data_IF_029019807758
#
_entry.id   IF_029019807758
#
_cell.length_a   1.000
_cell.length_b   1.000
_cell.length_c   1.000
_cell.angle_alpha   90.00
_cell.angle_beta   90.00
_cell.angle_gamma   90.00
#
_symmetry.space_group_name_H-M   'P 1'
#
loop_
_entity.id
_entity.type
_entity.pdbx_description
1 polymer ?
#
# COMPACT_ATOMS: atom_id res chain seq x y z
N UNK A 1 26.46 29.13 3.89
CA UNK A 1 27.27 28.01 3.33
C UNK A 1 26.14 27.10 2.86
N UNK A 2 26.14 26.45 1.90
CA UNK A 2 24.90 25.59 2.05
C UNK A 2 25.51 23.94 1.68
N UNK A 3 25.54 23.67 2.88
CA UNK A 3 26.45 21.98 2.60
C UNK A 3 25.27 20.87 1.52
N UNK A 4 25.64 20.33 0.23
CA UNK A 4 24.84 19.48 -0.47
C UNK A 4 25.26 18.07 0.14
N UNK A 5 24.05 17.42 0.90
CA UNK A 5 23.72 15.96 1.07
C UNK A 5 23.64 15.58 -0.03
N UNK A 6 24.71 15.19 -0.56
CA UNK A 6 24.82 14.04 -1.75
C UNK A 6 24.08 12.37 -1.33
N UNK A 7 22.81 12.42 -1.86
CA UNK A 7 22.78 10.82 -1.79
C UNK A 7 23.32 10.18 -2.93
N UNK A 8 24.37 9.37 -2.23
CA UNK A 8 25.14 8.14 -2.30
C UNK A 8 23.78 7.09 -3.29
N UNK A 9 23.78 7.09 -4.31
CA UNK A 9 23.47 5.78 -4.91
C UNK A 9 23.99 4.46 -4.70
N UNK A 10 23.27 3.83 -3.80
CA UNK A 10 23.20 2.31 -3.60
C UNK A 10 24.33 1.49 -4.88
N UNK A 11 25.50 0.78 -4.16
CA UNK A 11 26.15 0.08 -5.33
C UNK A 11 25.42 -1.06 -5.72
N UNK A 12 25.54 -2.00 -6.50
CA UNK A 12 25.18 -2.90 -7.40
C UNK A 12 25.07 -4.08 -6.08
N UNK A 13 26.32 -4.46 -5.19
CA UNK A 13 26.70 -5.52 -3.92
C UNK A 13 25.28 -5.05 -3.12
N UNK A 14 25.37 -4.00 -2.60
CA UNK A 14 24.52 -3.52 -1.59
C UNK A 14 22.69 -3.50 -1.94
N UNK A 15 22.30 -3.47 -3.49
CA UNK A 15 21.40 -3.82 -3.90
C UNK A 15 20.75 -5.58 -3.64
N UNK A 16 21.66 -6.09 -3.98
CA UNK A 16 21.27 -7.51 -3.94
C UNK A 16 21.62 -8.25 -2.71
N UNK A 17 21.84 -8.02 -1.59
CA UNK A 17 21.93 -7.83 -0.32
C UNK A 17 20.57 -7.56 -0.06
N UNK A 18 20.38 -6.01 -0.10
CA UNK A 18 19.03 -5.75 0.37
C UNK A 18 17.62 -6.74 0.08
N UNK A 19 17.98 -7.07 -1.73
CA UNK A 19 16.88 -7.82 -1.91
C UNK A 19 16.88 -9.49 -0.71
N UNK A 20 18.04 -9.93 -0.63
CA UNK A 20 18.32 -11.13 0.03
C UNK A 20 17.41 -10.82 1.54
N UNK A 21 17.75 -9.85 1.88
CA UNK A 21 16.98 -9.43 3.07
C UNK A 21 15.23 -9.17 3.19
N UNK A 22 14.87 -8.23 2.25
CA UNK A 22 13.24 -8.08 2.05
C UNK A 22 13.16 -9.39 1.22
N UNK A 23 13.61 -10.39 1.30
CA UNK A 23 12.63 -11.84 0.52
C UNK A 23 12.78 -12.78 1.96
N UNK A 24 13.58 -12.31 2.92
CA UNK A 24 13.79 -13.43 4.13
C UNK A 24 12.57 -12.96 5.39
N UNK A 25 11.75 -14.11 5.49
CA UNK A 25 10.80 -14.35 6.56
C UNK A 25 11.52 -13.83 7.90
N UNK A 26 12.88 -14.76 8.11
CA UNK A 26 13.24 -14.09 9.41
C UNK A 26 13.54 -12.28 9.38
N UNK A 27 14.37 -12.14 8.44
CA UNK A 27 14.37 -10.36 8.53
C UNK A 27 13.00 -9.70 8.87
N UNK A 28 12.20 -9.90 7.94
CA UNK A 28 10.88 -9.00 7.79
C UNK A 28 9.96 -8.93 9.35
N UNK A 29 10.01 -10.33 10.42
CA UNK A 29 9.95 -10.45 11.55
C UNK A 29 10.24 -9.93 12.33
N UNK A 30 11.78 -9.99 12.38
CA UNK A 30 12.45 -9.98 13.58
C UNK A 30 13.53 -8.42 13.94
N UNK A 31 13.53 -8.20 12.64
CA UNK A 31 14.55 -6.84 12.50
C UNK A 31 13.77 -5.46 12.69
N UNK A 32 14.29 -4.15 13.40
CA UNK A 32 13.68 -3.12 13.90
C UNK A 32 13.04 -2.61 12.50
N UNK A 33 11.47 -2.21 12.90
CA UNK A 33 10.61 -1.58 11.88
C UNK A 33 11.13 -0.69 10.96
N UNK A 34 11.69 0.34 11.99
CA UNK A 34 12.20 1.23 11.00
C UNK A 34 13.23 1.10 9.82
N UNK A 35 14.28 0.01 10.31
CA UNK A 35 14.97 -0.63 9.31
C UNK A 35 13.95 -0.86 7.89
N UNK A 36 13.10 -2.42 8.45
CA UNK A 36 12.70 -2.47 7.30
C UNK A 36 12.10 -1.67 6.12
N UNK A 37 11.48 -0.79 6.79
CA UNK A 37 10.51 0.71 6.33
C UNK A 37 11.67 1.01 5.35
N UNK A 38 13.33 1.40 6.02
CA UNK A 38 13.46 2.23 4.68
C UNK A 38 14.37 1.74 3.56
N UNK A 39 14.00 0.04 3.68
CA UNK A 39 14.96 -0.48 2.57
C UNK A 39 13.72 -0.93 1.36
N UNK A 40 12.00 -0.65 1.67
CA UNK A 40 11.09 -1.39 0.88
C UNK A 40 10.82 -0.54 -0.22
N UNK A 41 11.82 0.80 -0.27
CA UNK A 41 11.67 1.21 -2.21
C UNK A 41 12.84 1.05 -2.73
N UNK A 42 13.70 0.04 -2.19
CA UNK A 42 15.05 -0.23 -3.08
C UNK A 42 15.27 -1.51 -3.58
N UNK A 43 13.53 -2.24 -2.97
CA UNK A 43 13.39 -3.60 -3.29
C UNK A 43 13.33 -3.86 -5.01
N UNK A 44 14.01 -4.77 -5.58
CA UNK A 44 14.44 -4.67 -7.24
C UNK A 44 14.15 -6.20 -7.40
N UNK A 45 14.37 -7.04 -7.01
CA UNK A 45 14.17 -8.99 -7.06
C UNK A 45 12.72 -9.08 -7.10
N UNK A 46 12.02 -9.85 -8.32
CA UNK A 46 10.72 -10.44 -7.54
C UNK A 46 10.02 -10.50 -6.35
N UNK A 47 11.05 -11.32 -5.73
CA UNK A 47 10.60 -11.73 -4.00
C UNK A 47 10.87 -10.55 -3.71
N UNK A 48 11.71 -9.95 -2.97
CA UNK A 48 11.73 -8.33 -2.42
C UNK A 48 11.02 -7.84 -2.95
N UNK A 49 10.17 -7.18 -3.87
CA UNK A 49 8.75 -6.64 -4.02
C UNK A 49 8.19 -7.16 -3.33
N UNK A 50 7.55 -8.64 -3.59
CA UNK A 50 6.69 -9.04 -2.47
C UNK A 50 6.82 -8.90 -1.21
N UNK A 51 7.81 -9.56 -0.81
CA UNK A 51 8.08 -9.05 1.16
C UNK A 51 7.94 -7.82 1.01
N UNK A 52 8.29 -6.51 0.41
CA UNK A 52 8.13 -5.41 0.61
C UNK A 52 6.85 -5.01 0.16
N UNK A 53 5.75 -5.58 -0.53
CA UNK A 53 4.49 -4.72 -0.76
C UNK A 53 3.62 -5.59 0.69
N UNK A 54 4.13 -7.18 0.69
CA UNK A 54 3.28 -7.54 2.15
C UNK A 54 3.96 -6.75 3.28
N UNK A 55 4.92 -5.98 3.23
CA UNK A 55 4.94 -5.43 4.68
C UNK A 55 4.72 -4.10 4.88
N UNK A 56 4.20 -3.16 3.77
CA UNK A 56 3.99 -2.32 3.38
C UNK A 56 2.27 -1.80 3.93
N UNK A 57 1.34 -2.99 3.81
CA UNK A 57 0.46 -3.27 4.41
C UNK A 57 -0.10 -3.16 6.05
N UNK A 58 0.70 -3.26 6.60
CA UNK A 58 0.73 -3.46 7.95
C UNK A 58 1.91 -2.25 8.65
N UNK A 59 2.77 -1.45 7.69
CA UNK A 59 3.70 -1.02 7.56
C UNK A 59 3.79 0.38 9.76
N UNK A 60 2.56 0.92 9.48
CA UNK A 60 2.46 1.48 10.48
C UNK A 60 1.98 0.50 11.91
N UNK A 61 1.68 -0.85 11.60
CA UNK A 61 1.15 -1.59 12.94
C UNK A 61 2.70 -2.25 13.31
N UNK A 62 3.55 -2.19 12.40
CA UNK A 62 4.52 -2.68 13.05
C UNK A 62 5.56 -2.17 13.70
N UNK A 63 5.00 -0.61 13.83
CA UNK A 63 6.42 0.19 14.98
C UNK A 63 6.02 -0.10 16.30
N UNK A 64 4.91 -0.58 16.16
CA UNK A 64 4.08 -0.68 17.52
C UNK A 64 4.27 -2.64 17.87
N UNK A 65 4.13 -2.88 16.99
CA UNK A 65 3.83 -4.47 17.41
C UNK A 65 5.43 -4.93 18.02
N UNK A 66 5.52 -6.04 18.78
CA UNK A 66 6.49 -6.96 18.53
C UNK A 66 6.49 -8.31 17.77
N UNK A 67 7.28 -8.64 17.46
CA UNK A 67 8.03 -9.81 16.65
C UNK A 67 7.04 -10.57 16.56
N UNK A 68 6.46 -11.37 17.40
CA UNK A 68 4.98 -11.96 17.30
C UNK A 68 3.79 -12.08 17.11
N UNK A 69 3.18 -10.90 17.24
CA UNK A 69 2.30 -9.91 16.53
C UNK A 69 2.86 -9.69 15.17
N UNK A 70 3.55 -9.07 14.87
CA UNK A 70 4.40 -8.58 13.67
C UNK A 70 4.07 -10.27 12.42
N UNK A 71 5.15 -11.29 12.90
CA UNK A 71 5.01 -12.94 12.05
C UNK A 71 3.26 -12.87 11.78
N UNK A 72 2.49 -12.81 12.82
CA UNK A 72 0.74 -12.69 12.22
C UNK A 72 0.21 -11.47 10.93
N UNK A 73 0.64 -10.90 11.24
CA UNK A 73 0.23 -9.22 10.84
C UNK A 73 0.75 -9.86 9.18
N UNK A 74 1.94 -10.05 8.98
CA UNK A 74 2.50 -10.06 7.97
C UNK A 74 2.39 -11.52 7.21
N UNK A 75 1.95 -12.87 7.92
CA UNK A 75 1.74 -14.06 7.45
C UNK A 75 -0.02 -13.51 7.11
N UNK A 76 -0.88 -13.20 7.53
CA UNK A 76 -1.95 -12.62 7.19
C UNK A 76 -2.06 -11.92 5.42
N UNK A 77 -0.87 -10.56 5.25
CA UNK A 77 -1.08 -9.65 5.06
C UNK A 77 -0.16 -10.69 3.25
N UNK A 78 0.51 -11.69 3.66
CA UNK A 78 0.60 -12.69 2.46
C UNK A 78 0.04 -13.40 2.05
N UNK A 79 -1.33 -13.89 2.92
CA UNK A 79 -2.12 -14.44 2.32
C UNK A 79 -2.99 -13.78 1.36
N UNK A 80 -3.36 -12.51 1.97
CA UNK A 80 -4.11 -11.59 0.76
C UNK A 80 -3.54 -10.98 -0.23
N UNK A 81 -1.70 -11.58 -0.75
CA UNK A 81 -1.63 -10.79 -1.87
C UNK A 81 -1.32 -12.93 -2.83
N UNK A 82 -2.07 -13.32 -1.81
CA UNK A 82 -2.14 -15.08 -2.60
C UNK A 82 -0.85 -15.51 -2.20
N UNK A 83 -0.30 -15.42 -1.86
CA UNK A 83 1.50 -15.60 -1.30
C UNK A 83 1.38 -17.15 -0.28
N UNK A 84 0.70 -17.86 -0.54
CA UNK A 84 0.59 -19.04 0.36
C UNK A 84 1.89 -19.76 0.93
N UNK A 85 3.10 -19.42 0.29
CA UNK A 85 4.11 -20.22 0.50
C UNK A 85 5.08 -19.42 1.33
N UNK A 86 5.05 -17.98 1.31
CA UNK A 86 5.57 -16.94 1.62
C UNK A 86 4.85 -16.75 3.17
N UNK A 87 3.60 -16.60 3.35
CA UNK A 87 2.47 -16.94 4.19
C UNK A 87 2.95 -17.49 5.40
N UNK A 88 2.90 -18.69 4.96
CA UNK A 88 3.79 -20.52 5.86
C UNK A 88 4.99 -19.78 6.22
N UNK A 89 6.12 -19.39 5.41
CA UNK A 89 7.40 -19.08 5.85
C UNK A 89 7.71 -18.86 6.77
N UNK A 90 6.27 -17.45 6.66
CA UNK A 90 6.74 -16.25 7.89
C UNK A 90 5.83 -16.85 8.91
N UNK A 91 4.56 -17.69 8.54
CA UNK A 91 4.03 -18.18 10.54
C UNK A 91 4.86 -19.26 10.80
N UNK A 92 6.18 -19.63 10.55
CA UNK A 92 6.98 -20.79 10.96
C UNK A 92 8.02 -20.09 11.32
N UNK A 93 8.39 -18.98 11.30
CA UNK A 93 9.48 -17.91 12.17
C UNK A 93 9.02 -18.17 13.34
N UNK A 94 10.49 -18.68 14.63
CA UNK A 94 10.56 -18.99 15.52
C UNK A 94 10.69 -17.49 15.84
N UNK A 95 10.11 -16.90 17.18
CA UNK A 95 9.94 -15.39 18.29
C UNK A 95 10.10 -16.53 19.56
N UNK A 96 11.64 -15.80 20.36
CA UNK A 96 11.67 -15.83 21.27
C UNK A 96 10.78 -15.80 22.32
N UNK A 97 9.96 -16.25 23.56
CA UNK A 97 9.19 -16.36 24.50
C UNK A 97 7.77 -16.29 23.98
N UNK A 98 7.34 -16.39 22.48
CA UNK A 98 5.99 -17.20 21.97
C UNK A 98 5.69 -18.67 21.88
N UNK A 99 4.92 -19.10 22.22
CA UNK A 99 4.66 -20.30 21.86
C UNK A 99 4.28 -20.52 20.25
N UNK A 100 5.74 -21.28 19.94
CA UNK A 100 5.21 -21.76 18.66
C UNK A 100 4.30 -22.84 18.79
N UNK A 101 3.46 -22.68 18.40
CA UNK A 101 1.86 -23.01 17.51
C UNK A 101 1.18 -23.00 17.32
N UNK A 102 0.37 -23.00 15.95
CA UNK A 102 -1.32 -22.70 15.94
C UNK A 102 -1.63 -21.76 15.73
N UNK A 103 -1.51 -21.21 14.77
CA UNK A 103 -1.73 -19.68 14.55
C UNK A 103 -1.61 -19.80 12.86
N UNK A 104 -2.18 -20.45 11.87
CA UNK A 104 -2.17 -20.21 10.40
C UNK A 104 -3.13 -19.51 9.79
N UNK A 105 -2.46 -18.80 8.53
CA UNK A 105 -4.06 -17.87 7.61
C UNK A 105 -4.73 -19.21 6.90
N UNK A 106 -5.61 -19.66 7.75
CA UNK A 106 -6.26 -20.74 6.60
C UNK A 106 -7.02 -20.15 5.42
N UNK A 107 -8.01 -18.97 5.39
CA UNK A 107 -8.02 -18.16 4.53
C UNK A 107 -8.32 -16.71 5.16
N UNK A 108 -7.89 -15.91 3.69
CA UNK A 108 -8.56 -14.27 3.79
C UNK A 108 -9.06 -14.36 2.47
N UNK A 109 -10.28 -12.76 3.03
CA UNK A 109 -10.89 -12.30 2.30
C UNK A 109 -9.99 -11.17 1.15
N UNK A 110 -10.06 -10.73 0.03
CA UNK A 110 -8.98 -9.61 -0.73
C UNK A 110 -7.93 -10.78 -0.86
N UNK A 111 -7.63 -11.94 -1.16
CA UNK A 111 -6.69 -12.82 -2.06
C UNK A 111 -6.22 -12.09 -3.16
N UNK A 112 -6.24 -11.22 -4.00
CA UNK A 112 -6.57 -10.91 -5.30
C UNK A 112 -6.21 -9.22 -5.14
N UNK A 113 -5.12 -9.48 -4.00
CA UNK A 113 -4.37 -7.84 -3.99
C UNK A 113 -2.94 -7.88 -4.81
N UNK A 114 -3.02 -7.12 -5.71
CA UNK A 114 -1.84 -7.48 -6.82
C UNK A 114 -0.65 -6.81 -5.81
N UNK A 115 0.53 -7.64 -5.71
CA UNK A 115 1.47 -6.93 -5.46
C UNK A 115 2.19 -5.46 -5.54
N UNK A 116 1.74 -4.91 -6.64
CA UNK A 116 1.87 -3.21 -7.21
C UNK A 116 1.11 -2.49 -6.37
N UNK A 117 -0.15 -3.42 -5.73
CA UNK A 117 -0.86 -1.86 -4.81
C UNK A 117 0.13 -1.50 -3.75
N UNK A 118 0.06 -0.26 -3.48
CA UNK A 118 0.75 0.17 -2.44
C UNK A 118 -0.19 0.56 -1.85
N UNK A 119 -0.53 0.18 -0.58
CA UNK A 119 -1.18 0.81 0.60
C UNK A 119 -0.58 2.29 0.86
N UNK A 120 -1.52 3.53 0.54
CA UNK A 120 -1.08 4.98 1.17
C UNK A 120 -0.57 5.15 2.42
N UNK A 121 0.29 5.15 2.83
CA UNK A 121 0.82 5.29 4.42
C UNK A 121 -0.37 6.23 5.65
N UNK A 122 -1.12 7.16 4.88
CA UNK A 122 -2.12 7.87 5.51
C UNK A 122 -2.94 6.81 4.38
N UNK A 123 -3.77 5.68 4.80
CA UNK A 123 -5.08 5.09 4.33
C UNK A 123 -6.14 5.74 3.72
N UNK A 124 -5.90 5.76 2.44
CA UNK A 124 -6.88 7.10 1.79
C UNK A 124 -8.76 6.24 2.07
N UNK A 125 -9.15 6.28 3.48
CA UNK A 125 -10.25 5.86 3.97
C UNK A 125 -10.53 6.99 5.12
N UNK A 126 -9.15 7.61 5.93
CA UNK A 126 -9.65 8.83 7.13
C UNK A 126 -9.97 9.94 5.91
N UNK A 127 -11.76 10.10 5.96
CA UNK A 127 -11.91 11.30 5.41
C UNK A 127 -11.92 11.20 3.87
N UNK A 128 -12.22 9.62 2.92
CA UNK A 128 -12.41 9.75 1.89
C UNK A 128 -14.06 9.24 1.79
N UNK A 129 -15.30 9.67 1.28
CA UNK A 129 -16.31 9.53 1.55
C UNK A 129 -17.08 8.67 -0.07
N UNK A 130 -16.68 8.87 -0.88
CA UNK A 130 -16.99 8.04 -1.94
C UNK A 130 -15.80 8.04 -2.99
N UNK A 131 -15.78 6.88 -3.91
CA UNK A 131 -14.52 6.64 -4.66
C UNK A 131 -15.37 5.70 -6.08
N UNK A 132 -14.71 5.90 -7.02
CA UNK A 132 -14.97 5.15 -8.21
C UNK A 132 -13.67 5.01 -9.37
N UNK A 133 -14.14 4.24 -10.02
CA UNK A 133 -12.70 3.69 -11.08
C UNK A 133 -13.51 4.23 -12.54
N UNK A 134 -11.68 4.45 -13.15
CA UNK A 134 -12.50 4.71 -14.57
C UNK A 134 -11.10 4.37 -15.83
N UNK A 135 -10.75 3.88 -16.98
CA UNK A 135 -10.37 4.04 -17.79
C UNK A 135 -10.13 5.13 -18.58
N UNK A 136 -8.64 5.08 -18.43
CA UNK A 136 -8.11 6.55 -19.37
C UNK A 136 -6.96 6.29 -20.15
N UNK A 137 -7.72 5.93 -21.97
CA UNK A 137 -5.66 5.70 -22.41
C UNK A 137 -5.51 4.04 -21.54
N UNK A 138 -6.81 3.02 -21.73
CA UNK A 138 -6.09 1.91 -21.35
C UNK A 138 -5.43 1.81 -19.99
N UNK A 139 -5.43 3.15 -18.57
CA UNK A 139 -4.61 2.85 -17.85
C UNK A 139 -5.99 3.06 -16.67
N UNK A 140 -5.81 2.55 -15.57
CA UNK A 140 -7.29 2.45 -14.77
C UNK A 140 -6.78 3.83 -13.53
N UNK A 141 -7.82 4.72 -13.25
CA UNK A 141 -7.59 5.41 -12.59
C UNK A 141 -8.62 5.43 -11.37
N UNK A 142 -8.69 5.52 -9.92
CA UNK A 142 -9.69 6.27 -9.12
C UNK A 142 -9.81 7.65 -9.07
N UNK A 143 -10.87 8.00 -8.65
CA UNK A 143 -11.75 8.94 -8.29
C UNK A 143 -12.02 8.80 -6.68
N UNK A 144 -11.31 9.97 -6.03
CA UNK A 144 -11.93 9.50 -4.47
C UNK A 144 -12.36 11.18 -4.15
N UNK A 145 -13.54 11.02 -3.76
CA UNK A 145 -14.02 12.28 -2.98
C UNK A 145 -14.08 12.17 -1.58
N UNK A 146 -13.68 13.80 -0.59
CA UNK A 146 -13.27 14.07 0.37
C UNK A 146 -14.60 14.78 1.18
N UNK A 147 -14.37 14.17 2.59
CA UNK A 147 -15.07 15.34 3.26
C UNK A 147 -15.15 16.98 3.48
N UNK A 148 -13.68 17.37 2.98
CA UNK A 148 -13.31 18.44 2.80
C UNK A 148 -14.17 19.09 1.19
N UNK A 149 -14.73 18.38 0.75
CA UNK A 149 -15.42 18.79 -0.50
C UNK A 149 -13.79 18.50 -1.93
N UNK A 150 -13.12 18.20 -1.86
CA UNK A 150 -11.67 17.79 -2.62
C UNK A 150 -12.05 17.01 -3.48
N UNK A 151 -12.26 16.27 -4.77
CA UNK A 151 -11.95 15.64 -5.54
C UNK A 151 -10.65 15.34 -6.21
N UNK A 152 -10.06 14.09 -6.25
CA UNK A 152 -8.43 13.57 -6.28
C UNK A 152 -8.93 12.21 -7.35
N UNK A 153 -8.05 12.65 -8.79
CA UNK A 153 -8.02 11.73 -9.55
C UNK A 153 -6.32 10.66 -9.20
N UNK A 154 -6.52 9.56 -8.67
CA UNK A 154 -5.59 9.14 -8.70
C UNK A 154 -5.10 7.93 -9.45
N UNK A 155 -3.76 7.37 -9.55
CA UNK A 155 -3.21 6.12 -10.17
C UNK A 155 -3.72 5.07 -9.18
N UNK A 156 -4.18 4.01 -9.29
CA UNK A 156 -4.10 2.67 -7.73
C UNK A 156 -3.16 2.54 -7.65
N UNK A 157 -2.02 2.07 -8.95
CA UNK A 157 -1.08 1.60 -9.06
C UNK A 157 0.20 2.59 -8.37
N UNK A 158 0.06 3.51 -8.91
CA UNK A 158 1.44 4.68 -8.08
C UNK A 158 1.13 5.49 -6.69
N UNK A 159 -0.06 5.15 -6.30
CA UNK A 159 -0.86 6.18 -5.01
C UNK A 159 -0.88 7.56 -5.82
N UNK A 160 -0.57 7.90 -6.68
CA UNK A 160 -0.03 9.44 -7.27
C UNK A 160 -1.34 10.10 -7.20
N UNK A 161 -1.31 11.20 -7.21
CA UNK A 161 -2.65 12.03 -7.51
C UNK A 161 -2.35 12.37 -9.43
N UNK A 162 -3.26 12.48 -9.79
CA UNK A 162 -3.19 12.81 -11.48
C UNK A 162 -3.81 14.41 -11.46
N UNK A 163 -3.05 15.10 -12.10
CA UNK A 163 -2.95 16.44 -12.10
C UNK A 163 -2.76 16.92 -10.73
N UNK A 164 -2.35 18.34 -11.30
CA UNK A 164 -1.86 19.74 -10.01
C UNK A 164 -2.88 19.56 -9.22
N UNK A 165 -3.51 20.11 -9.30
CA UNK A 165 -4.72 20.47 -8.01
C UNK A 165 -5.93 19.24 -7.91
N UNK A 166 -6.64 18.90 -6.54
CA UNK A 166 -7.80 18.47 -6.19
C UNK A 166 -9.33 19.26 -6.70
N UNK A 167 -9.76 18.99 -7.48
CA UNK A 167 -11.10 19.92 -8.11
C UNK A 167 -11.71 20.21 -6.44
N UNK A 168 -11.85 21.48 -6.53
CA UNK A 168 -12.56 21.95 -5.70
C UNK A 168 -14.18 22.92 -5.80
N UNK A 169 -14.64 21.91 -6.58
CA UNK A 169 -15.99 22.09 -7.11
C UNK A 169 -17.25 22.54 -5.66
N UNK A 170 -17.07 21.50 -4.58
CA UNK A 170 -17.49 20.94 -3.83
C UNK A 170 -17.21 22.00 -2.42
N UNK A 171 -18.34 22.90 -1.97
CA UNK A 171 -17.60 23.58 -0.73
C UNK A 171 -17.95 22.33 0.76
N UNK A 172 -18.76 21.29 0.59
CA UNK A 172 -18.90 20.18 1.40
C UNK A 172 -18.70 18.89 0.80
N UNK A 173 -18.77 18.18 1.85
CA UNK A 173 -18.37 16.49 1.89
C UNK A 173 -19.26 15.89 0.38
N UNK A 174 -18.45 15.59 -0.46
CA UNK A 174 -18.96 14.72 -1.45
C UNK A 174 -19.22 13.51 -0.90
N UNK A 175 -20.68 13.24 -1.12
CA UNK A 175 -21.75 12.54 -0.98
C UNK A 175 -21.80 11.08 -1.92
N UNK A 176 -21.15 11.31 -3.30
CA UNK A 176 -21.35 10.24 -4.40
C UNK A 176 -19.93 10.56 -5.21
N UNK A 177 -19.31 9.63 -6.06
CA UNK A 177 -18.54 9.58 -7.36
C UNK A 177 -19.14 8.69 -8.11
N UNK A 178 -19.25 8.97 -9.31
CA UNK A 178 -19.96 8.52 -10.81
C UNK A 178 -18.32 8.42 -11.52
N UNK A 179 -18.65 7.59 -12.33
CA UNK A 179 -17.27 7.72 -13.79
C UNK A 179 -18.29 6.98 -15.05
N UNK A 180 -18.40 7.79 -16.11
CA UNK A 180 -18.55 7.36 -17.31
C UNK A 180 -17.64 7.87 -18.23
N UNK A 181 -18.43 7.46 -19.96
CA UNK A 181 -17.60 7.74 -21.19
C UNK A 181 -18.88 8.67 -21.73
N UNK A 182 -18.38 9.65 -21.70
CA UNK A 182 -19.26 10.99 -23.00
C UNK A 182 -18.85 11.19 -23.94
N UNK A 183 -19.22 10.61 -25.34
CA UNK A 183 -18.71 10.60 -26.54
C UNK A 183 -17.22 10.31 -26.33
N UNK A 184 -17.10 8.93 -25.78
CA UNK A 184 -15.67 8.06 -25.92
C UNK A 184 -14.47 9.29 -24.82
N UNK A 185 -15.20 10.38 -24.35
CA UNK A 185 -14.10 10.89 -23.66
C UNK A 185 -14.48 10.70 -21.99
N UNK A 186 -13.83 10.34 -21.02
CA UNK A 186 -13.62 10.30 -19.58
C UNK A 186 -14.25 11.08 -18.94
N UNK A 187 -15.35 11.15 -18.21
CA UNK A 187 -16.21 11.95 -17.12
C UNK A 187 -16.48 11.29 -15.74
N UNK A 188 -16.06 11.88 -14.84
CA UNK A 188 -16.44 11.95 -13.06
C UNK A 188 -16.93 13.13 -13.08
N UNK A 189 -18.63 12.70 -12.26
CA UNK A 189 -20.06 13.11 -11.65
C UNK A 189 -19.74 13.28 -10.23
N UNK A 190 -19.68 14.24 -9.62
CA UNK A 190 -19.31 14.12 -7.49
C UNK A 190 -20.85 15.11 -7.71
N UNK A 191 -21.50 14.24 -6.53
CA UNK A 191 -22.86 14.26 -5.89
C UNK A 191 -21.97 15.19 -4.65
N UNK A 192 -22.58 16.58 -4.05
CA UNK A 192 -21.93 16.42 -2.24
C UNK A 192 -22.91 17.09 -1.48
N UNK A 193 -22.81 17.18 -0.39
CA UNK A 193 -24.14 17.99 0.60
C UNK A 193 -24.11 19.41 0.50
N UNK A 194 -23.53 20.10 -0.21
CA UNK A 194 -24.09 21.17 -1.18
C UNK A 194 -24.89 21.28 -2.31
N UNK A 195 -25.75 20.21 -2.47
CA UNK A 195 -26.81 20.27 -3.34
C UNK A 195 -26.55 20.25 -4.72
N UNK A 196 -25.12 20.12 -4.87
CA UNK A 196 -24.43 19.98 -6.45
C UNK A 196 -24.34 18.76 -7.02
N UNK A 197 -24.29 18.54 -8.07
CA UNK A 197 -23.51 17.79 -8.86
C UNK A 197 -22.47 17.94 -9.73
#
# INVERSE_FOLDING_TARGET
MLSSTSATTPTATETTTVDEWLADPEFLVTADPERVIALLDVASSPAARVGAAVYRVSAELHRAAGAGVRRQLLALDAARYGERELSARIAAVVVEGEPAGRWSVEWSSGSRLDPRCRPTPNGCLGQTTAIATLVVDGRTLAVTGHYSGAVAVRDPVTGRQVGRQPMTGHTRRVSAVATTLLDGCPVAVTGGDDVRV
#
